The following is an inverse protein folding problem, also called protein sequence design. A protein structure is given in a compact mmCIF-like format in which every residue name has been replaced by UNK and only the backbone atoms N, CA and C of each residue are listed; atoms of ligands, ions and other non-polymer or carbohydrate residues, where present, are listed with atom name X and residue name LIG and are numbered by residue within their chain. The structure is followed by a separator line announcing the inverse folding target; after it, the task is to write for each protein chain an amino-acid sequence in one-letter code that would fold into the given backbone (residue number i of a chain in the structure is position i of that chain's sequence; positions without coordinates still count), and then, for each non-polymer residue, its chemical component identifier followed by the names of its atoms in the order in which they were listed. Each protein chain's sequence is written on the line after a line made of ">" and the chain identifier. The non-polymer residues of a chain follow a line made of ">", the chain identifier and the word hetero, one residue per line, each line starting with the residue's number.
data_IF_883169921036
#
_entry.id   IF_883169921036
#
_cell.length_a   1.000
_cell.length_b   1.000
_cell.length_c   1.000
_cell.angle_alpha   90.00
_cell.angle_beta   90.00
_cell.angle_gamma   90.00
#
_symmetry.space_group_name_H-M   'P 1'
#
loop_
_entity.id
_entity.type
_entity.pdbx_description
1 polymer ?
#
# COMPACT_ATOMS: atom_id res chain seq x y z
N UNK A 1 -2.59 -16.02 5.96
CA UNK A 1 -3.56 -16.93 6.48
C UNK A 1 -4.54 -16.83 6.18
N UNK A 2 -5.30 -15.85 5.61
CA UNK A 2 -7.09 -15.57 5.07
C UNK A 2 -6.87 -16.40 4.19
N UNK A 3 -6.35 -17.55 3.40
CA UNK A 3 -6.94 -18.31 2.18
C UNK A 3 -5.84 -17.76 0.57
N UNK A 4 -5.16 -16.12 0.80
CA UNK A 4 -5.15 -15.48 -0.13
C UNK A 4 -3.83 -15.67 -0.11
N UNK A 5 -3.27 -16.28 -1.63
CA UNK A 5 -1.73 -16.33 -2.65
C UNK A 5 -1.51 -15.20 -2.60
N UNK A 6 -0.38 -15.01 -2.36
CA UNK A 6 0.38 -13.35 -1.58
C UNK A 6 1.82 -13.96 -2.01
N UNK A 7 2.16 -13.06 -3.40
CA UNK A 7 3.98 -12.80 -3.46
C UNK A 7 4.34 -11.53 -3.79
N UNK A 8 6.08 -11.70 -2.95
CA UNK A 8 6.54 -10.28 -3.16
C UNK A 8 7.05 -9.99 -4.29
N UNK A 9 6.73 -8.78 -4.93
CA UNK A 9 8.31 -8.48 -6.11
C UNK A 9 8.54 -7.41 -5.31
N UNK A 10 10.28 -7.56 -5.76
CA UNK A 10 11.69 -7.03 -5.14
C UNK A 10 11.70 -6.39 -6.18
N UNK A 11 12.61 -5.10 -5.98
CA UNK A 11 13.26 -4.63 -6.87
C UNK A 11 14.96 -5.31 -7.21
N UNK A 12 15.58 -5.80 -6.60
CA UNK A 12 16.31 -7.30 -6.77
C UNK A 12 15.87 -8.46 -6.77
N UNK A 13 15.80 -9.13 -7.93
CA UNK A 13 14.41 -10.44 -8.53
C UNK A 13 15.35 -11.59 -7.56
N UNK A 14 14.76 -12.27 -6.77
CA UNK A 14 14.98 -13.05 -5.37
C UNK A 14 13.72 -14.27 -5.64
N UNK A 15 13.82 -15.45 -5.40
CA UNK A 15 12.45 -16.77 -5.94
C UNK A 15 12.05 -15.81 -4.76
N UNK A 16 12.38 -16.03 -3.56
CA UNK A 16 12.01 -15.91 -1.93
C UNK A 16 11.70 -14.53 -1.85
N UNK A 17 10.80 -14.24 -0.32
CA UNK A 17 11.15 -13.09 0.07
C UNK A 17 10.35 -14.01 1.68
N UNK A 18 11.32 -13.15 2.59
CA UNK A 18 11.21 -13.69 4.17
C UNK A 18 10.25 -12.02 4.83
N UNK A 19 9.23 -12.94 5.67
CA UNK A 19 8.25 -11.79 5.91
C UNK A 19 8.51 -11.84 7.11
N UNK A 20 8.92 -11.04 8.25
CA UNK A 20 8.61 -10.93 9.77
C UNK A 20 7.99 -10.33 10.10
N UNK A 21 6.99 -10.67 10.90
CA UNK A 21 6.20 -9.35 11.49
C UNK A 21 5.69 -9.91 12.94
N UNK A 22 6.00 -8.49 13.65
CA UNK A 22 5.67 -8.78 15.34
C UNK A 22 4.28 -7.43 15.20
N UNK A 23 2.87 -8.18 15.38
CA UNK A 23 1.46 -7.31 15.48
C UNK A 23 1.43 -6.75 16.91
N UNK A 24 0.70 -5.62 17.03
CA UNK A 24 0.32 -4.86 17.98
C UNK A 24 -0.12 -5.60 19.68
N UNK A 25 -0.06 -6.98 19.22
CA UNK A 25 -0.72 -7.96 20.67
C UNK A 25 0.39 -8.63 20.70
N UNK A 26 1.82 -8.49 20.11
CA UNK A 26 3.02 -9.32 20.63
C UNK A 26 2.77 -10.35 19.45
N UNK A 27 2.04 -10.75 18.77
CA UNK A 27 1.99 -12.42 18.20
C UNK A 27 2.89 -11.71 16.79
N UNK A 28 3.57 -13.13 16.35
CA UNK A 28 4.65 -13.33 15.60
C UNK A 28 3.88 -13.84 14.43
N UNK A 29 4.43 -13.35 12.96
CA UNK A 29 4.19 -13.71 12.26
C UNK A 29 5.45 -14.04 11.19
N UNK A 30 6.24 -14.93 10.81
CA UNK A 30 7.33 -15.31 10.06
C UNK A 30 6.74 -16.55 9.37
N UNK A 31 6.85 -15.70 7.51
CA UNK A 31 6.61 -16.80 6.79
C UNK A 31 7.57 -16.25 5.55
N UNK A 32 7.89 -17.35 4.64
CA UNK A 32 8.39 -17.10 3.31
C UNK A 32 7.60 -16.99 2.23
N UNK A 33 7.49 -15.86 1.26
CA UNK A 33 6.39 -15.63 0.60
C UNK A 33 7.57 -16.05 -0.73
N UNK A 34 7.22 -16.72 -1.89
CA UNK A 34 7.60 -16.60 -3.32
C UNK A 34 7.82 -15.26 -3.72
N UNK A 35 8.55 -15.08 -4.56
CA UNK A 35 8.89 -13.17 -5.00
C UNK A 35 9.30 -13.93 -6.67
N UNK A 36 9.21 -12.68 -7.51
CA UNK A 36 9.38 -12.11 -8.77
C UNK A 36 9.22 -12.98 -9.91
N UNK A 37 7.83 -13.97 -9.57
CA UNK A 37 7.32 -14.84 -10.52
C UNK A 37 5.91 -14.23 -11.40
N UNK A 38 7.26 -14.37 -12.81
CA UNK A 38 5.78 -13.41 -13.64
C UNK A 38 4.77 -14.14 -14.29
N UNK A 39 4.86 -15.58 -13.65
CA UNK A 39 3.41 -16.85 -14.30
C UNK A 39 2.04 -15.93 -12.86
N UNK A 40 2.92 -15.82 -11.78
CA UNK A 40 2.04 -15.63 -10.47
C UNK A 40 1.65 -14.54 -10.78
N UNK A 41 2.55 -13.24 -11.09
CA UNK A 41 2.30 -11.89 -11.74
C UNK A 41 1.05 -12.07 -12.98
N UNK A 42 0.86 -12.80 -14.26
CA UNK A 42 0.07 -12.68 -14.72
C UNK A 42 -1.19 -13.07 -14.96
N UNK A 43 -1.53 -13.80 -13.64
CA UNK A 43 -2.65 -14.91 -13.11
C UNK A 43 -3.58 -13.77 -11.34
N UNK A 44 -2.48 -12.60 -11.44
CA UNK A 44 -2.66 -12.04 -10.40
C UNK A 44 -4.19 -11.27 -10.07
N UNK A 45 -5.43 -11.34 -8.99
CA UNK A 45 -6.58 -10.39 -8.95
C UNK A 45 -6.39 -8.82 -8.71
N UNK A 46 -5.20 -9.17 -7.90
CA UNK A 46 -4.44 -7.54 -7.35
C UNK A 46 -3.28 -7.12 -7.30
N UNK A 47 -2.52 -6.00 -8.04
CA UNK A 47 -1.68 -5.77 -7.72
C UNK A 47 -1.23 -4.87 -6.43
N UNK A 48 -0.55 -4.77 -5.03
CA UNK A 48 -0.50 -3.76 -4.27
C UNK A 48 0.57 -3.07 -4.23
N UNK A 49 0.58 -1.56 -4.31
CA UNK A 49 1.78 -0.91 -4.11
C UNK A 49 2.10 -0.11 -3.01
N UNK A 50 2.84 -0.62 -2.59
CA UNK A 50 3.33 -0.35 -1.26
C UNK A 50 5.14 0.79 -1.16
N UNK A 51 4.95 0.89 -2.14
CA UNK A 51 6.43 1.33 -2.46
C UNK A 51 6.49 3.48 -1.93
N UNK A 52 7.60 4.10 -2.51
CA UNK A 52 7.68 5.50 -1.74
C UNK A 52 7.52 6.32 -3.17
N UNK A 53 6.92 7.22 -3.20
CA UNK A 53 5.60 8.50 -4.31
C UNK A 53 6.62 7.90 -5.57
N UNK A 54 8.56 8.42 -5.38
CA UNK A 54 9.23 8.57 -6.57
C UNK A 54 9.23 7.24 -7.23
N UNK A 55 8.91 6.19 -7.27
CA UNK A 55 9.34 4.87 -7.47
C UNK A 55 8.01 4.26 -7.88
N UNK A 56 6.63 4.60 -7.23
CA UNK A 56 5.80 4.10 -8.17
C UNK A 56 5.34 4.25 -9.40
N UNK A 57 6.08 4.88 -10.25
CA UNK A 57 5.30 5.00 -11.88
C UNK A 57 5.94 4.36 -12.13
N UNK A 58 7.52 4.28 -12.09
CA UNK A 58 8.14 3.34 -13.03
C UNK A 58 7.94 1.66 -12.65
N UNK A 59 7.70 1.09 -11.36
CA UNK A 59 7.59 -0.12 -10.58
C UNK A 59 5.96 -0.20 -11.40
N UNK A 60 5.02 0.44 -11.64
CA UNK A 60 4.13 -0.34 -12.32
C UNK A 60 4.05 -0.09 -13.89
N UNK A 61 4.82 0.82 -14.42
CA UNK A 61 5.04 0.95 -15.45
C UNK A 61 5.54 -0.35 -16.44
N UNK A 62 6.79 -1.03 -15.33
CA UNK A 62 7.15 -2.24 -15.92
C UNK A 62 6.05 -3.62 -15.72
N UNK A 63 5.57 -3.73 -14.51
CA UNK A 63 4.60 -4.60 -14.42
C UNK A 63 3.39 -4.85 -15.16
N UNK A 64 2.86 -3.61 -15.36
CA UNK A 64 1.30 -3.26 -16.47
C UNK A 64 1.46 -3.98 -17.22
N UNK A 65 2.23 -4.61 -18.18
CA UNK A 65 2.50 -4.98 -19.66
C UNK A 65 2.40 -6.70 -19.27
N UNK A 66 2.45 -7.14 -17.73
CA UNK A 66 2.44 -8.76 -17.74
C UNK A 66 0.93 -8.89 -16.84
N UNK A 67 0.58 -8.07 -15.96
CA UNK A 67 -0.82 -8.20 -15.86
C UNK A 67 -2.00 -7.87 -16.46
N UNK A 68 -3.23 -8.61 -15.90
CA UNK A 68 -4.14 -8.40 -17.11
C UNK A 68 -4.62 -7.32 -17.07
N UNK A 69 -5.39 -6.89 -18.31
CA UNK A 69 -5.94 -5.68 -18.08
C UNK A 69 -7.11 -5.11 -17.03
N UNK A 70 -7.53 -6.31 -16.37
CA UNK A 70 -8.49 -5.91 -15.59
C UNK A 70 -8.03 -6.17 -14.22
N UNK A 71 -7.25 -6.21 -13.94
CA UNK A 71 -6.61 -6.88 -12.57
C UNK A 71 -6.22 -5.50 -11.66
N UNK A 72 -7.22 -4.89 -10.64
CA UNK A 72 -7.04 -3.47 -10.15
C UNK A 72 -5.78 -3.52 -9.81
N UNK A 73 -5.09 -2.18 -9.71
CA UNK A 73 -3.69 -1.85 -9.22
C UNK A 73 -3.90 -0.77 -7.98
N UNK A 74 -3.75 -0.98 -6.93
CA UNK A 74 -3.90 -0.11 -5.38
C UNK A 74 -2.73 0.47 -5.21
N UNK A 75 -2.85 1.36 -4.94
CA UNK A 75 -1.83 2.38 -4.58
C UNK A 75 -1.47 3.11 -3.18
N UNK A 76 -0.78 2.37 -2.00
CA UNK A 76 -0.70 2.85 -0.94
C UNK A 76 0.86 3.63 -0.91
N UNK A 77 0.28 4.78 -1.17
CA UNK A 77 1.76 6.02 -0.66
C UNK A 77 1.69 7.41 -0.14
N UNK A 78 2.42 7.38 0.61
CA UNK A 78 2.70 8.70 1.08
C UNK A 78 2.79 10.41 -0.33
N UNK A 79 1.64 11.11 -0.60
CA UNK A 79 2.46 11.85 -1.40
C UNK A 79 1.38 11.77 -2.08
N UNK A 80 1.19 12.98 -3.63
CA UNK A 80 0.48 13.03 -4.67
C UNK A 80 1.47 13.13 -6.00
N UNK A 81 0.30 13.31 -7.26
CA UNK A 81 0.82 13.14 -8.20
C UNK A 81 1.07 11.90 -9.23
N UNK A 82 1.29 10.77 -8.94
CA UNK A 82 1.47 9.34 -9.09
C UNK A 82 0.21 8.83 -10.23
N UNK A 83 -0.94 9.50 -10.13
CA UNK A 83 -2.08 9.31 -11.32
C UNK A 83 -1.88 9.90 -12.24
N UNK A 84 -1.34 11.54 -12.49
CA UNK A 84 -1.15 11.95 -13.62
C UNK A 84 0.23 11.09 -14.36
N UNK A 85 1.10 10.78 -13.99
CA UNK A 85 2.03 9.88 -14.39
C UNK A 85 1.84 8.51 -15.28
N UNK A 86 0.81 7.85 -14.58
CA UNK A 86 -0.09 6.70 -15.07
C UNK A 86 -1.05 6.73 -15.53
N UNK A 87 -1.45 7.76 -16.32
CA UNK A 87 -2.49 7.96 -17.11
C UNK A 87 -2.58 7.21 -17.98
N UNK A 88 -1.75 6.51 -18.43
CA UNK A 88 -1.88 5.74 -19.73
C UNK A 88 -1.92 4.15 -19.52
N UNK A 89 -2.21 3.73 -18.52
CA UNK A 89 -2.11 2.36 -17.43
C UNK A 89 -3.48 2.05 -17.57
N UNK A 90 -3.67 0.81 -18.43
CA UNK A 90 -5.00 0.22 -18.73
C UNK A 90 -6.16 -0.17 -17.26
N UNK A 91 -5.07 -0.84 -16.72
CA UNK A 91 -5.55 -1.27 -15.62
C UNK A 91 -6.35 -0.22 -14.38
N UNK A 92 -7.36 -0.81 -14.09
CA UNK A 92 -8.20 0.20 -13.04
C UNK A 92 -7.37 0.46 -11.68
N UNK A 93 -7.17 1.69 -11.69
CA UNK A 93 -6.05 2.26 -11.03
C UNK A 93 -7.30 2.75 -9.77
N UNK A 94 -6.56 2.32 -8.69
CA UNK A 94 -6.82 2.66 -7.10
C UNK A 94 -5.90 3.10 -5.91
N UNK A 95 -6.24 4.33 -5.32
CA UNK A 95 -5.52 4.78 -4.18
C UNK A 95 -5.72 4.44 -3.14
N UNK A 96 -4.58 4.07 -2.17
CA UNK A 96 -5.22 4.27 -0.63
C UNK A 96 -4.35 5.13 0.28
N UNK A 97 -5.01 5.38 1.38
CA UNK A 97 -4.22 5.74 2.46
C UNK A 97 -4.43 4.93 3.41
N UNK A 98 -3.53 4.96 4.75
CA UNK A 98 -3.87 4.45 5.78
C UNK A 98 -2.62 4.86 6.95
N UNK A 99 -3.23 4.84 8.42
CA UNK A 99 -2.49 5.66 9.09
C UNK A 99 -2.22 5.09 10.47
N UNK A 100 -2.26 3.29 9.69
CA UNK A 100 -1.13 2.50 10.42
C UNK A 100 0.31 2.59 10.87
N UNK A 101 0.53 2.32 12.03
CA UNK A 101 2.38 3.07 12.39
C UNK A 101 2.83 1.27 12.33
N UNK A 102 3.88 1.55 11.58
CA UNK A 102 4.89 0.35 12.29
C UNK A 102 6.15 0.75 11.58
N UNK A 103 7.40 0.07 12.32
CA UNK A 103 8.53 0.38 12.25
C UNK A 103 9.52 -0.80 12.05
N UNK A 104 10.53 -0.72 11.46
CA UNK A 104 11.37 -1.59 10.93
C UNK A 104 12.55 -1.53 12.03
N UNK A 105 12.83 -2.80 12.32
CA UNK A 105 14.46 -3.23 13.24
C UNK A 105 14.85 -4.58 12.72
N UNK A 106 16.21 -3.67 11.81
CA UNK A 106 16.36 -4.84 10.96
C UNK A 106 15.95 -5.56 10.15
N UNK A 107 15.48 -6.62 10.43
CA UNK A 107 14.84 -7.51 9.14
C UNK A 107 13.04 -7.89 9.99
N UNK A 108 13.08 -7.66 11.02
CA UNK A 108 11.39 -7.34 12.04
C UNK A 108 10.93 -6.16 11.63
N UNK A 109 9.65 -6.52 10.74
CA UNK A 109 8.98 -4.96 11.14
C UNK A 109 7.61 -5.49 12.17
N UNK A 110 7.50 -4.59 12.72
CA UNK A 110 6.73 -3.92 14.35
C UNK A 110 5.56 -3.16 14.05
N UNK A 111 4.82 -3.84 14.15
CA UNK A 111 3.18 -3.09 14.15
C UNK A 111 2.77 -2.59 15.41
N UNK A 112 3.37 -1.09 15.24
CA UNK A 112 3.17 -0.56 16.20
C UNK A 112 1.94 0.05 17.24
N UNK A 113 0.85 0.53 15.99
CA UNK A 113 -0.60 0.89 16.48
C UNK A 113 -1.35 0.69 15.00
N UNK A 114 -2.44 0.57 15.55
CA UNK A 114 -3.46 0.41 14.56
C UNK A 114 -4.04 1.74 13.82
N UNK A 115 -4.37 1.58 12.82
CA UNK A 115 -5.19 2.56 11.88
C UNK A 115 -6.42 2.44 11.35
N UNK A 116 -6.80 3.41 10.62
CA UNK A 116 -7.96 3.23 9.09
C UNK A 116 -6.92 3.41 7.94
N UNK A 117 -7.51 2.40 7.25
CA UNK A 117 -7.12 2.31 6.25
C UNK A 117 -8.43 2.59 5.16
N UNK A 118 -8.34 3.90 4.14
CA UNK A 118 -9.25 4.49 3.04
C UNK A 118 -8.37 3.66 1.63
N UNK A 119 -9.81 3.55 1.10
CA UNK A 119 -9.18 3.05 -0.50
C UNK A 119 -10.41 3.51 -1.83
N UNK A 120 -10.35 3.82 -2.96
CA UNK A 120 -10.95 3.98 -3.43
C UNK A 120 -10.61 4.45 -4.97
N UNK A 121 -11.34 4.41 -6.23
CA UNK A 121 -10.50 5.13 -7.31
C UNK A 121 -10.16 6.14 -7.42
N UNK A 122 -8.81 5.91 -8.11
CA UNK A 122 -7.87 6.94 -8.74
C UNK A 122 -8.66 7.80 -9.55
N UNK A 123 -9.10 7.34 -10.74
CA UNK A 123 -9.89 7.87 -11.74
C UNK A 123 -11.44 7.50 -11.71
N UNK A 124 -12.33 8.94 -12.46
CA UNK A 124 -13.52 8.03 -12.26
C UNK A 124 -14.21 7.19 -13.12
N UNK A 125 -13.27 6.86 -14.15
CA UNK A 125 -13.92 5.39 -15.06
C UNK A 125 -13.40 4.17 -14.74
N UNK A 126 -12.48 4.29 -13.10
CA UNK A 126 -11.47 3.12 -12.95
C UNK A 126 -12.77 2.40 -12.24
N UNK A 127 -14.21 2.52 -11.79
CA UNK A 127 -15.28 1.58 -11.79
C UNK A 127 -15.07 1.70 -9.99
N UNK A 128 -15.99 0.73 -9.55
CA UNK A 128 -16.43 0.09 -8.51
C UNK A 128 -15.78 -1.41 -7.88
N UNK A 129 -14.25 -0.99 -6.54
CA UNK A 129 -14.25 -2.45 -6.19
C UNK A 129 -14.09 -2.22 -4.64
N UNK A 130 -15.22 -2.23 -4.45
CA UNK A 130 -15.49 -1.45 -2.74
C UNK A 130 -14.90 -3.14 -2.30
N UNK A 131 -15.90 -4.16 -2.68
CA UNK A 131 -15.24 -5.71 -2.36
C UNK A 131 -14.05 -5.97 -1.87
N UNK A 132 -12.99 -4.87 -2.52
CA UNK A 132 -11.43 -4.86 -2.22
C UNK A 132 -11.23 -4.76 -0.71
N UNK A 133 -11.86 -3.40 -0.09
CA UNK A 133 -12.10 -3.17 1.18
C UNK A 133 -12.71 -4.50 2.48
N UNK A 134 -13.87 -5.39 1.85
CA UNK A 134 -14.01 -6.44 2.43
C UNK A 134 -13.03 -7.65 2.47
N UNK A 135 -12.48 -7.58 1.41
CA UNK A 135 -10.88 -8.36 1.62
C UNK A 135 -9.98 -7.91 2.20
N UNK A 136 -9.72 -7.00 2.19
CA UNK A 136 -8.74 -6.40 3.08
C UNK A 136 -9.22 -6.16 4.81
N UNK A 137 -10.59 -5.94 4.69
CA UNK A 137 -10.51 -6.00 6.08
C UNK A 137 -10.42 -7.58 7.30
N UNK A 138 -10.37 -8.47 6.45
CA UNK A 138 -10.15 -9.50 7.17
C UNK A 138 -8.56 -9.94 7.36
N UNK A 139 -7.67 -8.91 7.01
CA UNK A 139 -6.40 -9.16 7.80
C UNK A 139 -5.53 -7.39 8.04
N UNK A 140 -6.61 -6.41 7.80
CA UNK A 140 -6.23 -5.06 8.59
C UNK A 140 -7.67 -4.78 9.38
N UNK A 141 -7.59 -4.06 10.43
CA UNK A 141 -8.57 -3.59 11.30
C UNK A 141 -9.27 -2.01 10.80
N UNK A 142 -10.62 -1.78 10.24
CA UNK A 142 -10.96 -0.58 9.84
C UNK A 142 -10.54 0.35 8.45
N UNK A 143 -11.27 -1.21 7.30
CA UNK A 143 -11.01 -0.50 6.18
C UNK A 143 -12.31 -0.11 5.34
N UNK A 144 -12.09 1.57 5.12
CA UNK A 144 -13.19 1.77 4.22
C UNK A 144 -13.21 2.24 2.84
N UNK A 145 -14.21 1.81 1.70
CA UNK A 145 -14.39 2.64 0.55
C UNK A 145 -14.98 3.58 0.47
N UNK A 146 -13.83 4.46 -0.72
CA UNK A 146 -14.15 5.87 -0.56
C UNK A 146 -14.63 6.20 -2.16
N UNK A 147 -15.82 6.72 -2.68
CA UNK A 147 -16.04 7.49 -3.80
C UNK A 147 -15.37 8.26 -4.48
N UNK A 148 -14.90 8.89 -3.42
CA UNK A 148 -13.95 10.24 -3.56
C UNK A 148 -12.99 9.95 -2.34
N UNK A 149 -12.06 9.32 -2.54
CA UNK A 149 -10.65 8.76 -1.93
C UNK A 149 -9.94 10.55 -2.28
N UNK A 150 -10.15 11.09 -2.95
CA UNK A 150 -8.94 12.37 -2.96
C UNK A 150 -9.20 13.35 -1.71
N UNK A 151 -10.20 13.28 -1.36
CA UNK A 151 -10.31 13.64 -0.03
C UNK A 151 -10.00 13.29 1.03
N UNK A 152 -9.43 12.07 1.05
CA UNK A 152 -9.09 11.39 2.25
C UNK A 152 -7.36 11.75 1.91
N UNK A 153 -6.56 11.55 1.13
CA UNK A 153 -5.11 12.00 0.56
C UNK A 153 -5.17 13.28 1.03
N UNK A 154 -6.00 13.67 0.62
CA UNK A 154 -5.25 15.69 0.54
C UNK A 154 -5.44 15.96 2.43
N UNK A 155 -6.43 15.19 2.87
CA UNK A 155 -6.26 15.54 4.44
C UNK A 155 -5.11 14.88 4.84
N UNK A 156 -5.11 13.39 4.92
CA UNK A 156 -3.70 13.34 4.77
C UNK A 156 -2.48 14.03 4.98
N UNK A 157 -2.48 14.55 3.68
CA UNK A 157 -1.31 15.08 3.35
C UNK A 157 -0.89 16.66 4.12
N UNK A 158 -2.32 16.93 4.61
CA UNK A 158 -2.43 18.50 5.07
C UNK A 158 -1.71 18.63 6.56
N UNK A 159 -2.19 17.26 7.40
CA UNK A 159 -2.16 16.91 8.70
C UNK A 159 -0.54 16.48 8.23
N UNK A 160 0.53 15.50 7.21
CA UNK A 160 1.97 15.27 7.26
C UNK A 160 2.43 16.44 7.07
N UNK A 161 2.33 17.65 5.93
CA UNK A 161 3.11 18.65 5.53
C UNK A 161 2.86 20.02 6.68
N UNK A 162 2.50 19.75 7.95
CA UNK A 162 2.76 20.60 9.18
C UNK A 162 3.72 19.31 10.13
N UNK A 163 2.94 18.09 10.29
CA UNK A 163 3.53 17.08 11.62
C UNK A 163 5.47 16.60 11.21
N UNK A 164 5.41 16.59 9.99
CA UNK A 164 7.20 15.84 9.61
C UNK A 164 7.87 17.52 9.47
N UNK A 165 7.59 18.20 9.39
CA UNK A 165 8.99 19.45 9.39
C UNK A 165 8.53 20.02 10.28
N UNK A 166 8.00 19.96 11.95
CA UNK A 166 7.90 19.88 12.99
C UNK A 166 8.74 18.99 13.80
N UNK A 167 8.03 17.59 13.15
CA UNK A 167 9.27 16.74 14.40
C UNK A 167 10.76 16.64 13.38
N UNK A 168 10.57 16.89 12.56
CA UNK A 168 12.68 17.18 12.05
C UNK A 168 13.09 18.45 12.98
N UNK A 169 12.55 19.34 12.78
CA UNK A 169 12.84 21.05 13.56
C UNK A 169 13.33 20.18 14.79
N UNK A 170 12.44 20.25 15.70
CA UNK A 170 12.82 19.60 17.07
C UNK A 170 13.38 18.77 17.50
N UNK A 171 13.25 18.00 16.26
CA UNK A 171 14.30 16.42 16.51
C UNK A 171 13.56 15.55 17.43
N UNK A 172 11.84 15.93 17.34
CA UNK A 172 11.49 14.79 18.83
C UNK A 172 10.11 13.86 17.60
N UNK A 173 9.76 12.73 18.21
CA UNK A 173 8.72 12.15 17.96
C UNK A 173 7.48 12.74 18.02
N UNK A 174 6.37 12.33 16.89
CA UNK A 174 5.08 12.82 16.93
C UNK A 174 4.51 12.81 18.49
N UNK A 175 4.31 11.78 19.34
CA UNK A 175 3.71 11.94 20.55
C UNK A 175 4.60 13.11 21.43
N UNK A 176 5.77 13.58 21.25
CA UNK A 176 6.16 15.12 21.99
C UNK A 176 5.87 16.48 21.24
N UNK A 177 5.18 16.44 20.15
CA UNK A 177 5.26 17.74 19.47
C UNK A 177 3.30 18.03 20.49
N UNK A 178 3.76 19.46 21.08
CA UNK A 178 2.61 19.94 22.03
C UNK A 178 2.52 21.25 21.46
#
# INVERSE_FOLDING_TARGET
>A
KQGHEVQGWLRVPQPYCSVNLVETDGSIFNESLTANDPDFLATSDLLLVTLKAWQVSDAVKSLASTLPVTTPILLIHNGMGTIEELQNIQQPLLMGTTTHAARRDGNVIIHVANGITHIGPARQQDGDYSYLADILQTVLPDVAWHNNIRAELWRKLAVNCVINPLTAIWNCPYGELR
#
